data_IF_431952226940
#
_entry.id   IF_431952226940
#
_cell.length_a   1.000
_cell.length_b   1.000
_cell.length_c   1.000
_cell.angle_alpha   90.00
_cell.angle_beta   90.00
_cell.angle_gamma   90.00
#
_symmetry.space_group_name_H-M   'P 1'
#
loop_
_entity.id
_entity.type
_entity.pdbx_description
1 polymer ?
#
# COMPACT_ATOMS: atom_id res chain seq x y z
N UNK A 1 10.93 10.86 -28.70
CA UNK A 1 10.12 10.82 -27.28
C UNK A 1 8.25 10.53 -27.08
N UNK A 2 7.93 9.85 -28.32
CA UNK A 2 6.54 9.58 -28.03
C UNK A 2 6.06 7.87 -27.38
N UNK A 3 7.52 7.03 -27.41
CA UNK A 3 7.52 5.92 -27.15
C UNK A 3 7.34 5.75 -25.91
N UNK A 4 8.08 6.75 -24.62
CA UNK A 4 8.00 6.79 -23.07
C UNK A 4 6.88 6.98 -22.71
N UNK A 5 6.32 7.89 -23.16
CA UNK A 5 4.77 8.36 -22.71
C UNK A 5 3.36 7.36 -23.02
N UNK A 6 3.80 6.76 -24.23
CA UNK A 6 2.69 5.11 -24.78
C UNK A 6 3.16 4.20 -23.62
N UNK A 7 4.44 3.75 -23.06
CA UNK A 7 4.63 2.54 -22.17
C UNK A 7 4.13 3.12 -20.71
N UNK A 8 4.19 4.73 -20.19
CA UNK A 8 3.93 5.21 -19.00
C UNK A 8 2.06 5.08 -18.78
N UNK A 9 1.89 6.19 -19.93
CA UNK A 9 0.37 5.57 -19.35
C UNK A 9 -0.11 4.06 -19.74
N UNK A 10 0.09 2.84 -20.38
CA UNK A 10 -0.17 1.60 -20.06
C UNK A 10 0.19 1.44 -18.89
N UNK A 11 1.19 1.31 -18.07
CA UNK A 11 1.41 0.87 -17.16
C UNK A 11 0.57 1.81 -16.12
N UNK A 12 0.00 3.15 -15.95
CA UNK A 12 -0.77 3.69 -15.32
C UNK A 12 -1.94 3.03 -15.00
N UNK A 13 -2.43 2.38 -16.63
CA UNK A 13 -3.90 2.13 -16.41
C UNK A 13 -3.76 0.75 -15.83
N UNK A 14 -2.74 0.27 -16.01
CA UNK A 14 -2.50 -1.67 -15.42
C UNK A 14 -2.60 -1.22 -13.61
N UNK A 15 -1.99 -0.54 -13.04
CA UNK A 15 -2.09 0.02 -12.07
C UNK A 15 -3.04 -0.06 -11.31
N UNK A 16 -4.03 1.16 -12.29
CA UNK A 16 -5.38 1.83 -11.78
C UNK A 16 -6.80 -0.01 -11.57
N UNK A 17 -6.70 -0.63 -12.97
CA UNK A 17 -7.08 -2.01 -13.11
C UNK A 17 -6.61 -2.79 -11.56
N UNK A 18 -5.74 -2.78 -11.39
CA UNK A 18 -5.33 -3.95 -10.30
C UNK A 18 -5.63 -3.04 -8.94
N UNK A 19 -5.67 -2.23 -8.60
CA UNK A 19 -5.92 -1.11 -7.78
C UNK A 19 -7.58 -1.80 -7.62
N UNK A 20 -8.14 -1.43 -8.76
CA UNK A 20 -9.91 -1.61 -8.90
C UNK A 20 -9.67 -3.41 -8.60
N UNK A 21 -9.77 -4.21 -8.90
CA UNK A 21 -9.52 -5.55 -8.54
C UNK A 21 -9.58 -5.70 -6.98
N UNK A 22 -8.23 -4.83 -6.28
CA UNK A 22 -8.21 -5.20 -4.85
C UNK A 22 -8.96 -4.84 -4.47
N UNK A 23 -9.39 -3.36 -4.61
CA UNK A 23 -10.73 -2.88 -3.69
C UNK A 23 -11.93 -3.78 -3.93
N UNK A 24 -12.06 -4.44 -5.25
CA UNK A 24 -13.70 -5.46 -4.80
C UNK A 24 -13.28 -6.69 -4.11
N UNK A 25 -11.99 -6.84 -4.27
CA UNK A 25 -11.63 -8.74 -3.09
C UNK A 25 -11.39 -7.68 -2.44
N UNK A 26 -10.83 -7.37 -1.17
CA UNK A 26 -10.44 -6.93 -0.16
C UNK A 26 -11.45 -6.39 0.87
N UNK A 27 -12.59 -4.72 0.24
CA UNK A 27 -12.68 -4.40 0.71
C UNK A 27 -13.95 -4.40 1.11
N UNK A 28 -14.73 -4.29 2.54
CA UNK A 28 -15.53 -4.89 2.84
C UNK A 28 -16.66 -3.91 3.48
N UNK A 29 -17.25 -3.32 3.08
CA UNK A 29 -18.61 -2.03 3.83
C UNK A 29 -19.41 -3.48 4.98
N UNK A 30 -19.39 -3.23 6.40
CA UNK A 30 -20.13 -3.97 7.37
C UNK A 30 -21.49 -3.11 7.40
N UNK A 31 -21.79 -2.04 6.80
CA UNK A 31 -22.70 -1.11 7.23
C UNK A 31 -23.13 -0.58 8.56
N UNK A 32 -21.94 -0.63 9.44
CA UNK A 32 -21.79 -0.11 10.66
C UNK A 32 -22.90 0.58 11.17
N UNK A 33 -23.39 1.53 10.81
CA UNK A 33 -24.44 1.98 11.19
C UNK A 33 -25.75 1.70 11.31
N UNK A 34 -26.11 0.81 10.65
CA UNK A 34 -27.28 0.40 10.62
C UNK A 34 -27.21 -1.33 10.81
N UNK A 35 -26.14 -2.06 10.77
CA UNK A 35 -26.09 -2.90 11.79
C UNK A 35 -24.99 -3.30 13.05
N UNK A 36 -26.19 -3.47 14.00
CA UNK A 36 -25.01 -3.47 15.47
C UNK A 36 -24.01 -4.81 15.55
N UNK A 37 -24.36 -6.08 14.73
CA UNK A 37 -23.59 -7.07 14.52
C UNK A 37 -22.33 -7.08 13.66
N UNK A 38 -22.32 -6.17 12.56
CA UNK A 38 -21.37 -6.18 12.19
C UNK A 38 -19.91 -6.17 12.23
N UNK A 39 -18.95 -6.44 11.12
CA UNK A 39 -17.44 -6.79 11.82
C UNK A 39 -17.10 -6.02 11.92
N UNK A 40 -17.76 -4.58 11.00
CA UNK A 40 -16.75 -3.29 10.75
C UNK A 40 -16.53 -3.21 9.15
N UNK A 41 -15.89 -1.92 8.82
CA UNK A 41 -15.93 -1.48 7.58
C UNK A 41 -14.01 -2.45 7.73
N UNK A 42 -13.53 -2.68 6.02
CA UNK A 42 -12.29 -2.95 6.08
C UNK A 42 -12.23 -2.10 4.83
N UNK A 43 -10.96 -1.75 4.79
CA UNK A 43 -10.22 -0.49 3.20
C UNK A 43 -9.06 -0.81 3.08
N UNK A 44 -8.85 -0.34 1.76
CA UNK A 44 -7.35 -0.98 1.40
C UNK A 44 -6.62 1.26 2.05
N UNK A 45 -6.20 1.09 3.20
CA UNK A 45 -5.40 2.68 3.28
C UNK A 45 -4.54 2.99 2.94
N UNK A 46 -3.33 1.94 2.42
CA UNK A 46 -1.97 2.23 1.38
C UNK A 46 -1.81 0.62 1.17
N UNK A 47 -1.55 0.98 -0.64
CA UNK A 47 -1.43 0.31 -1.64
C UNK A 47 0.09 0.67 -2.11
N UNK A 48 0.97 -0.36 -2.21
CA UNK A 48 2.31 -0.02 -3.45
C UNK A 48 2.08 -1.18 -4.61
N UNK A 49 2.68 -0.47 -5.63
CA UNK A 49 2.01 -1.93 -7.22
C UNK A 49 3.49 -1.06 -7.66
N UNK A 50 4.73 -1.80 -7.42
CA UNK A 50 5.86 -1.67 -8.28
C UNK A 50 5.50 -3.17 -9.86
N UNK A 51 5.53 -2.64 -10.80
CA UNK A 51 6.25 -3.38 -11.41
C UNK A 51 7.50 -4.44 -10.87
N UNK A 52 7.12 -5.75 -11.47
CA UNK A 52 7.93 -7.11 -11.18
C UNK A 52 9.17 -6.87 -11.65
N UNK A 53 10.30 -6.78 -10.94
CA UNK A 53 11.53 -6.94 -11.53
C UNK A 53 12.21 -8.09 -10.56
N UNK A 54 13.31 -9.05 -11.97
CA UNK A 54 13.47 -10.16 -10.92
C UNK A 54 14.46 -9.61 -9.65
N UNK A 55 14.87 -8.30 -10.07
CA UNK A 55 15.96 -7.92 -8.81
C UNK A 55 15.31 -8.03 -6.99
N UNK A 56 13.88 -8.13 -7.25
CA UNK A 56 12.81 -7.99 -6.16
C UNK A 56 12.34 -9.61 -5.27
N UNK A 57 13.35 -10.24 -5.89
CA UNK A 57 12.92 -11.85 -4.94
C UNK A 57 12.85 -12.12 -3.72
N UNK A 58 13.53 -11.29 -3.26
CA UNK A 58 13.97 -11.00 -1.78
C UNK A 58 12.53 -10.75 -0.97
N UNK A 59 11.25 -10.30 -1.84
CA UNK A 59 10.16 -9.56 -1.58
C UNK A 59 9.17 -10.57 -1.38
N UNK A 60 9.35 -11.94 -2.30
CA UNK A 60 8.43 -12.65 -2.73
C UNK A 60 7.64 -13.30 -1.19
N UNK A 61 6.13 -13.50 -1.77
CA UNK A 61 5.17 -13.66 -0.61
C UNK A 61 6.33 -15.16 -0.14
N UNK A 62 6.59 -15.43 1.40
CA UNK A 62 6.77 -17.09 1.61
C UNK A 62 6.58 -17.91 0.74
N UNK A 63 5.19 -17.87 0.58
CA UNK A 63 4.50 -19.05 -0.22
C UNK A 63 5.07 -19.42 -1.75
N UNK A 64 5.72 -18.46 -1.94
CA UNK A 64 6.15 -18.60 -3.51
C UNK A 64 7.72 -19.07 -3.33
N UNK A 65 7.35 -20.13 -4.21
CA UNK A 65 8.93 -20.93 -4.33
C UNK A 65 9.96 -20.14 -5.34
N UNK A 66 11.09 -19.90 -5.11
CA UNK A 66 12.09 -19.17 -6.26
C UNK A 66 11.97 -19.74 -7.44
N UNK A 67 11.72 -21.43 -7.55
CA UNK A 67 11.57 -21.96 -8.38
C UNK A 67 10.65 -22.19 -10.00
N UNK A 68 9.26 -20.99 -9.53
CA UNK A 68 8.20 -20.61 -10.37
C UNK A 68 8.71 -19.87 -11.32
N UNK A 69 8.76 -20.16 -12.70
CA UNK A 69 8.56 -19.41 -13.91
C UNK A 69 8.00 -18.01 -13.99
N UNK A 70 8.00 -17.03 -13.26
CA UNK A 70 6.76 -16.38 -13.35
C UNK A 70 7.66 -14.99 -14.47
N UNK A 71 6.17 -14.44 -15.64
CA UNK A 71 6.88 -13.83 -16.63
C UNK A 71 6.97 -12.70 -16.20
N UNK A 72 8.28 -11.91 -15.90
CA UNK A 72 8.25 -10.30 -15.22
C UNK A 72 6.92 -9.32 -15.58
N UNK A 73 6.63 -9.31 -16.84
CA UNK A 73 5.99 -7.98 -17.30
C UNK A 73 4.40 -8.12 -17.18
N UNK A 74 4.45 -9.32 -16.45
CA UNK A 74 2.25 -10.15 -16.40
C UNK A 74 2.46 -10.32 -14.55
N UNK A 75 3.70 -9.85 -14.05
CA UNK A 75 3.75 -10.05 -12.68
C UNK A 75 3.54 -8.73 -11.66
N UNK A 76 3.14 -8.40 -10.67
CA UNK A 76 3.18 -7.30 -9.86
C UNK A 76 3.44 -7.85 -8.64
N UNK A 77 4.48 -7.43 -7.38
CA UNK A 77 4.62 -7.75 -6.50
C UNK A 77 3.88 -6.64 -5.57
N UNK A 78 2.98 -6.71 -4.66
CA UNK A 78 2.29 -5.56 -4.65
C UNK A 78 1.89 -5.47 -2.59
N UNK A 79 2.45 -4.52 -1.97
CA UNK A 79 2.05 -4.42 -0.78
C UNK A 79 0.92 -3.69 -0.64
N UNK A 80 -0.27 -4.06 0.48
CA UNK A 80 -1.38 -3.70 0.76
C UNK A 80 -1.54 -3.23 2.06
N UNK A 81 -1.83 -2.54 2.96
CA UNK A 81 -2.32 -2.00 4.32
C UNK A 81 -3.78 -1.87 4.07
N UNK A 82 -4.28 -2.62 5.09
CA UNK A 82 -6.15 -2.48 5.46
C UNK A 82 -6.26 -1.93 6.85
N UNK A 83 -6.87 -1.30 6.99
CA UNK A 83 -7.39 0.03 7.72
C UNK A 83 -9.22 -0.81 8.23
N UNK A 84 -9.48 -0.65 9.83
CA UNK A 84 -10.63 -1.27 9.90
C UNK A 84 -11.68 0.13 10.67
N UNK A 85 -12.94 0.16 10.45
CA UNK A 85 -13.66 0.97 11.20
C UNK A 85 -14.75 0.43 11.85
N UNK A 86 -15.22 0.67 13.24
CA UNK A 86 -16.15 0.43 14.00
C UNK A 86 -17.21 1.29 14.22
N UNK A 87 -18.22 1.15 15.17
CA UNK A 87 -18.89 2.42 15.68
C UNK A 87 -18.11 3.50 16.50
N UNK A 88 -16.69 2.58 17.29
CA UNK A 88 -15.78 3.13 18.35
C UNK A 88 -14.70 3.81 17.41
N UNK A 89 -14.89 3.88 16.05
CA UNK A 89 -14.08 5.03 14.98
C UNK A 89 -13.00 4.37 14.54
N UNK A 90 -12.55 4.84 13.55
CA UNK A 90 -11.42 3.57 12.97
C UNK A 90 -9.81 3.00 13.51
N UNK A 91 -9.37 1.87 13.30
CA UNK A 91 -8.59 1.73 14.15
C UNK A 91 -7.23 2.27 13.95
N UNK A 92 -6.85 2.55 14.56
CA UNK A 92 -5.07 3.29 14.75
C UNK A 92 -3.87 2.38 14.46
N UNK A 93 -4.05 1.03 14.56
CA UNK A 93 -3.00 -0.17 14.32
C UNK A 93 -4.07 -0.65 12.89
N UNK A 94 -2.92 -1.06 12.31
CA UNK A 94 -3.17 -1.19 10.93
C UNK A 94 -2.23 -2.69 10.68
N UNK A 95 -2.83 -3.81 10.18
CA UNK A 95 -2.37 -4.70 9.47
C UNK A 95 -1.80 -4.59 7.79
N UNK A 96 -0.88 -5.50 7.52
CA UNK A 96 -0.51 -5.57 6.15
C UNK A 96 0.04 -6.52 6.01
N UNK A 97 -0.03 -6.92 4.51
CA UNK A 97 0.28 -8.27 3.51
C UNK A 97 1.12 -8.08 2.26
N UNK A 98 2.36 -8.83 1.67
CA UNK A 98 2.45 -8.89 0.82
C UNK A 98 1.50 -9.49 -0.53
N UNK A 99 1.34 -9.53 -1.83
CA UNK A 99 0.78 -9.64 -2.62
C UNK A 99 1.32 -10.30 -3.75
N UNK A 100 1.26 -11.41 -4.65
CA UNK A 100 1.93 -11.50 -5.75
C UNK A 100 0.70 -11.88 -6.69
N UNK A 101 0.51 -10.45 -7.95
CA UNK A 101 -0.84 -10.40 -8.57
C UNK A 101 0.03 -10.38 -10.24
N UNK A 102 -0.85 -11.70 -10.86
CA UNK A 102 -0.56 -11.85 -12.16
C UNK A 102 -1.90 -11.35 -12.78
N UNK A 103 -0.96 -11.25 -14.06
CA UNK A 103 -1.66 -10.63 -15.12
C UNK A 103 -2.04 -11.76 -16.53
N UNK A 104 -3.43 -11.77 -16.82
CA UNK A 104 -2.94 -12.73 -18.12
C UNK A 104 -2.88 -11.85 -19.40
N UNK A 105 -1.96 -11.80 -20.25
CA UNK A 105 -1.99 -10.98 -21.51
C UNK A 105 -2.86 -11.19 -22.38
N UNK A 106 -3.65 -12.54 -23.08
CA UNK A 106 -4.68 -12.52 -23.44
C UNK A 106 -6.10 -12.38 -23.12
N UNK A 107 -6.38 -12.15 -21.84
CA UNK A 107 -7.58 -12.04 -21.21
C UNK A 107 -7.53 -10.60 -19.77
N UNK A 108 -6.54 -9.87 -19.83
CA UNK A 108 -6.81 -9.11 -19.07
C UNK A 108 -7.28 -9.36 -18.10
N UNK A 109 -7.08 -10.67 -17.41
CA UNK A 109 -7.48 -11.35 -16.19
C UNK A 109 -6.59 -10.72 -15.02
N UNK A 110 -7.12 -10.53 -14.40
CA UNK A 110 -6.13 -10.22 -12.98
C UNK A 110 -6.27 -10.97 -11.38
N UNK A 111 -5.39 -11.98 -10.95
CA UNK A 111 -5.51 -12.88 -9.96
C UNK A 111 -4.41 -12.49 -8.98
N UNK A 112 -4.66 -12.70 -7.58
CA UNK A 112 -4.01 -12.93 -6.85
C UNK A 112 -3.26 -14.46 -6.42
N UNK A 113 -2.09 -14.94 -7.20
CA UNK A 113 -1.14 -15.72 -6.88
C UNK A 113 -1.57 -16.49 -5.34
N UNK A 114 -1.65 -17.65 -5.11
CA UNK A 114 -1.97 -18.38 -4.25
C UNK A 114 -2.90 -17.91 -2.52
N UNK A 115 -3.41 -17.18 -3.23
CA UNK A 115 -4.68 -16.63 -2.97
C UNK A 115 -4.84 -17.12 -1.11
N UNK A 116 -5.80 -18.34 -1.17
CA UNK A 116 -6.02 -18.91 0.17
C UNK A 116 -4.27 -19.45 0.90
N UNK A 117 -3.26 -19.25 0.57
CA UNK A 117 -2.31 -19.15 1.65
C UNK A 117 -1.66 -17.76 1.94
N UNK A 118 -1.56 -17.28 1.34
CA UNK A 118 -1.51 -15.46 2.03
C UNK A 118 -2.37 -15.23 3.07
N UNK A 119 -3.75 -15.41 2.85
CA UNK A 119 -4.58 -15.01 3.93
C UNK A 119 -4.94 -16.38 5.17
N UNK A 120 -4.29 -17.26 4.89
CA UNK A 120 -4.17 -18.04 5.81
C UNK A 120 -3.42 -17.93 6.85
N UNK A 121 -2.08 -17.40 6.39
CA UNK A 121 -1.14 -16.93 7.36
C UNK A 121 -1.19 -15.76 8.25
N UNK A 122 -0.69 -15.41 8.82
CA UNK A 122 -0.67 -13.70 9.63
C UNK A 122 0.29 -12.88 8.90
N UNK A 123 -0.28 -11.43 9.14
CA UNK A 123 -0.26 -10.65 8.18
C UNK A 123 1.72 -9.98 8.35
N UNK A 124 2.13 -10.24 7.54
CA UNK A 124 3.39 -9.59 7.44
C UNK A 124 3.98 -8.37 8.51
N UNK A 125 2.85 -6.92 8.52
CA UNK A 125 2.61 -5.95 9.62
C UNK A 125 1.57 -6.45 10.17
N UNK A 126 2.07 -6.53 10.68
CA UNK A 126 0.71 -6.78 12.13
C UNK A 126 0.46 -5.73 13.39
N UNK A 127 -0.65 -4.74 13.16
CA UNK A 127 -1.20 -4.25 14.40
C UNK A 127 0.01 -2.72 15.04
N UNK A 128 0.98 -2.00 13.78
CA UNK A 128 1.02 -1.15 14.07
C UNK A 128 0.58 0.01 13.80
N UNK A 129 1.62 1.01 13.88
CA UNK A 129 0.21 2.21 13.70
C UNK A 129 0.65 2.96 12.48
N UNK A 130 0.27 4.09 11.99
CA UNK A 130 -0.31 4.32 10.30
C UNK A 130 1.55 4.66 10.29
N UNK A 131 2.45 5.54 10.72
CA UNK A 131 3.60 6.09 10.03
C UNK A 131 4.57 5.09 9.55
N UNK A 132 4.10 4.06 10.84
CA UNK A 132 5.26 2.80 10.53
C UNK A 132 4.95 1.41 9.29
N UNK A 133 3.74 1.90 9.26
CA UNK A 133 2.88 1.15 8.22
C UNK A 133 3.52 2.02 6.62
N UNK A 134 3.13 3.23 7.03
CA UNK A 134 3.65 4.09 5.68
C UNK A 134 5.11 3.73 5.34
N UNK A 135 5.50 4.09 6.43
CA UNK A 135 7.36 3.19 5.68
C UNK A 135 7.53 1.57 5.77
N UNK A 136 6.82 0.75 5.89
CA UNK A 136 6.88 -0.45 5.91
C UNK A 136 6.14 -0.05 4.28
N UNK A 137 5.05 0.23 3.71
CA UNK A 137 4.56 -0.32 2.06
C UNK A 137 5.61 1.04 1.28
N UNK A 138 6.41 1.72 1.80
CA UNK A 138 7.14 2.90 1.26
C UNK A 138 8.32 1.81 0.72
N UNK A 139 8.83 1.02 1.06
CA UNK A 139 10.06 0.24 0.88
C UNK A 139 9.74 -0.32 -0.16
N UNK A 140 8.74 -0.70 -0.48
CA UNK A 140 8.67 -1.58 -2.47
C UNK A 140 8.91 -0.58 -3.15
N UNK A 141 8.08 0.69 -3.25
CA UNK A 141 7.94 1.76 -4.18
C UNK A 141 7.14 3.40 -3.61
N UNK A 142 7.53 4.00 -4.70
CA UNK A 142 7.07 5.20 -4.60
C UNK A 142 6.37 6.09 -5.97
N UNK A 143 5.89 6.48 -6.48
CA UNK A 143 4.40 6.92 -5.27
C UNK A 143 3.37 5.42 -5.06
N UNK A 144 3.61 5.86 -3.54
CA UNK A 144 2.14 4.38 -3.61
C UNK A 144 0.40 5.49 -2.77
N UNK A 145 -0.25 4.57 -3.64
CA UNK A 145 -1.79 4.57 -3.32
C UNK A 145 -1.67 5.04 -1.81
N UNK A 146 -2.77 6.22 -1.08
CA UNK A 146 -3.17 6.21 0.29
C UNK A 146 -4.30 6.83 0.35
N UNK A 147 -4.89 6.08 1.27
CA UNK A 147 -6.57 6.30 1.90
C UNK A 147 -7.02 6.43 3.37
N UNK A 148 -6.37 7.02 3.96
CA UNK A 148 -6.54 7.17 5.32
C UNK A 148 -7.67 7.26 6.01
N UNK A 149 -8.40 8.42 5.20
CA UNK A 149 -10.46 8.25 5.05
C UNK A 149 -11.34 6.95 4.72
N UNK A 150 -11.95 6.57 5.54
CA UNK A 150 -13.21 5.42 5.39
C UNK A 150 -13.73 5.87 3.87
N UNK A 151 -13.47 5.05 3.36
CA UNK A 151 -14.68 5.38 1.86
C UNK A 151 -15.87 5.17 2.17
N UNK A 152 -16.44 4.14 2.69
CA UNK A 152 -17.87 4.02 3.32
C UNK A 152 -18.63 4.91 4.19
N UNK A 153 -17.75 5.50 4.37
CA UNK A 153 -18.94 6.50 5.79
C UNK A 153 -18.56 7.64 4.54
N UNK A 154 -19.95 8.74 5.44
CA UNK A 154 -19.91 9.82 4.59
C UNK A 154 -19.21 10.78 5.27
N UNK A 155 -19.29 12.10 5.19
CA UNK A 155 -18.28 13.19 5.65
C UNK A 155 -18.65 13.85 7.38
N UNK A 156 -19.60 13.56 7.55
CA UNK A 156 -20.56 13.30 9.17
C UNK A 156 -20.17 12.35 9.65
N UNK A 157 -20.51 10.84 9.17
CA UNK A 157 -19.89 9.65 9.63
C UNK A 157 -18.70 9.95 9.86
N UNK A 158 -17.40 10.37 8.93
CA UNK A 158 -16.11 10.33 9.60
C UNK A 158 -15.81 11.38 10.66
N UNK A 159 -16.49 12.17 10.47
CA UNK A 159 -15.95 13.49 11.78
C UNK A 159 -16.65 12.78 13.24
N UNK A 160 -17.62 11.82 13.23
CA UNK A 160 -17.80 11.12 14.29
C UNK A 160 -17.00 9.35 14.81
N UNK A 161 -16.64 9.45 13.61
CA UNK A 161 -15.72 8.00 13.94
C UNK A 161 -14.98 7.69 13.35
N UNK A 162 -13.90 9.06 12.67
CA UNK A 162 -12.64 8.93 12.07
C UNK A 162 -11.92 10.33 12.93
N UNK A 163 -12.27 10.31 14.63
CA UNK A 163 -11.86 11.24 15.41
C UNK A 163 -10.73 11.20 15.78
N UNK A 164 -9.58 11.06 15.41
CA UNK A 164 -8.21 10.64 15.52
C UNK A 164 -7.31 11.13 13.86
N UNK A 165 -7.98 10.82 12.73
CA UNK A 165 -7.23 11.52 12.07
C UNK A 165 -7.04 13.79 11.61
N UNK A 166 -6.45 14.28 12.56
CA UNK A 166 -5.79 15.31 11.76
C UNK A 166 -5.17 14.64 10.19
N UNK A 167 -5.75 14.83 9.09
CA UNK A 167 -5.02 14.96 7.95
C UNK A 167 -3.54 14.35 8.13
N UNK A 168 -3.22 13.06 7.80
CA UNK A 168 -1.66 12.78 8.17
C UNK A 168 -0.81 13.35 6.81
N UNK A 169 -0.02 14.16 7.23
CA UNK A 169 0.56 15.31 6.19
C UNK A 169 1.81 14.28 6.38
N UNK A 170 1.61 13.90 4.74
CA UNK A 170 2.73 13.10 4.34
C UNK A 170 4.04 14.19 4.59
N UNK A 171 5.30 13.79 5.32
CA UNK A 171 6.62 14.07 5.14
C UNK A 171 6.61 14.94 3.97
N UNK A 172 6.86 15.91 3.62
CA UNK A 172 7.46 16.27 2.18
C UNK A 172 8.44 15.29 1.66
N UNK A 173 8.72 14.95 0.18
CA UNK A 173 9.28 14.32 -0.52
C UNK A 173 10.84 15.13 0.27
N UNK A 174 11.94 14.58 0.65
CA UNK A 174 13.05 15.19 0.47
C UNK A 174 13.57 15.37 -0.74
N UNK A 175 12.79 16.15 -1.40
CA UNK A 175 13.40 17.08 -2.73
C UNK A 175 14.04 18.39 -2.19
N UNK A 176 15.82 18.09 -2.05
CA UNK A 176 16.46 18.94 -1.50
C UNK A 176 17.01 18.41 -0.04
N UNK A 177 17.73 16.80 0.09
CA UNK A 177 18.69 17.39 1.48
C UNK A 177 19.42 18.70 0.84
N UNK A 178 19.47 19.50 1.57
CA UNK A 178 20.47 20.50 1.37
C UNK A 178 21.97 20.35 1.00
N UNK A 179 22.62 20.63 0.45
CA UNK A 179 24.02 19.71 -0.05
C UNK A 179 24.84 19.87 1.34
N UNK A 180 25.53 18.66 1.10
CA UNK A 180 26.37 18.55 2.42
C UNK A 180 27.13 20.03 2.59
N UNK A 181 26.73 20.27 3.65
CA UNK A 181 27.80 21.41 4.41
C UNK A 181 29.30 21.08 4.68
N UNK A 182 29.93 21.32 3.33
CA UNK A 182 31.61 20.98 3.60
C UNK A 182 32.19 21.70 4.66
N UNK A 183 31.77 21.38 5.73
CA UNK A 183 32.55 21.39 6.93
C UNK A 183 34.08 21.70 7.06
N UNK A 184 34.29 23.07 6.72
CA UNK A 184 36.29 23.38 6.18
C UNK A 184 36.69 23.15 7.90
N UNK A 185 37.59 22.63 7.81
CA UNK A 185 38.35 22.77 9.24
C UNK A 185 38.90 24.11 10.01
N UNK A 186 37.73 25.23 9.60
CA UNK A 186 37.93 26.24 9.98
C UNK A 186 36.84 26.16 11.26
N UNK A 187 35.35 25.19 11.00
CA UNK A 187 34.65 24.99 11.99
C UNK A 187 34.71 24.58 13.13
N UNK A 188 35.90 23.79 13.35
CA UNK A 188 36.36 22.82 14.47
C UNK A 188 36.55 23.84 15.72
N UNK A 189 37.28 25.56 15.73
CA UNK A 189 38.44 25.40 16.34
C UNK A 189 36.79 26.76 17.09
N UNK A 190 34.95 26.54 17.00
CA UNK A 190 34.27 27.93 17.34
C UNK A 190 33.79 27.04 18.70
N UNK A 191 34.39 25.71 18.77
CA UNK A 191 33.48 24.17 20.10
C UNK A 191 34.34 24.53 21.33
N UNK A 192 35.68 25.13 21.73
CA UNK A 192 36.65 25.24 22.38
C UNK A 192 37.00 26.35 22.92
#
# INVERSE_FOLDING_TARGET
MKMTERTANQLKEIEGNVLQYLKVKLEHNGDIMNDPESYGNIWIMALSIPPYSHNLKESLPACLDGSQILNPEQVFLIRVVLRTTTLQGSNIYVDGTTLCITIDSGTEKIEILMEDAVFSDAPEFQGGPLPSAIKWISVLSEPCYLQFKDPFLTSEQRIALNGHDEDYILPEPKDKLPNPVQTTDDDFDKWF
#
